data_IF_798104170241
#
_entry.id   IF_798104170241
#
_cell.length_a   1.000
_cell.length_b   1.000
_cell.length_c   1.000
_cell.angle_alpha   90.00
_cell.angle_beta   90.00
_cell.angle_gamma   90.00
#
_symmetry.space_group_name_H-M   'P 1'
#
loop_
_entity.id
_entity.type
_entity.pdbx_description
1 polymer ?
#
# COMPACT_ATOMS: atom_id res chain seq x y z
N UNK A 1 7.02 -25.40 32.13
CA UNK A 1 5.80 -25.89 31.71
C UNK A 1 4.80 -25.02 31.39
N UNK A 2 4.26 -24.65 30.35
CA UNK A 2 3.35 -24.23 29.48
C UNK A 2 2.38 -25.21 28.55
N UNK A 3 2.63 -26.39 28.33
CA UNK A 3 2.25 -26.95 27.24
C UNK A 3 1.79 -27.98 27.56
N UNK A 4 1.19 -28.71 29.06
CA UNK A 4 0.41 -29.75 28.55
C UNK A 4 -0.75 -29.47 29.62
N UNK A 5 -1.73 -29.57 28.86
CA UNK A 5 -3.11 -29.52 28.96
C UNK A 5 -4.38 -28.52 28.50
N UNK A 6 -4.07 -27.53 27.65
CA UNK A 6 -4.29 -26.63 26.55
C UNK A 6 -4.33 -26.69 25.46
N UNK A 7 -4.54 -28.53 24.88
CA UNK A 7 -4.31 -29.15 23.11
C UNK A 7 -5.63 -27.93 22.40
N UNK A 8 -6.61 -27.63 23.59
CA UNK A 8 -8.09 -27.24 22.67
C UNK A 8 -7.86 -25.92 22.19
N UNK A 9 -7.22 -24.76 23.06
CA UNK A 9 -6.77 -23.62 22.89
C UNK A 9 -5.53 -23.35 21.37
N UNK A 10 -4.84 -24.55 21.37
CA UNK A 10 -3.75 -24.50 20.66
C UNK A 10 -4.76 -24.85 18.92
N UNK A 11 -5.69 -25.58 19.64
CA UNK A 11 -5.78 -26.34 17.70
C UNK A 11 -7.34 -24.84 17.35
N UNK A 12 -8.05 -24.54 18.27
CA UNK A 12 -8.67 -23.22 17.93
C UNK A 12 -7.89 -21.95 17.49
N UNK A 13 -6.50 -21.32 18.06
CA UNK A 13 -6.07 -21.04 17.61
C UNK A 13 -4.99 -21.05 16.29
N UNK A 14 -4.51 -22.34 15.97
CA UNK A 14 -4.69 -22.76 14.35
C UNK A 14 -5.95 -22.85 13.73
N UNK A 15 -6.82 -23.04 13.92
CA UNK A 15 -8.01 -22.82 12.79
C UNK A 15 -8.66 -21.33 13.05
N UNK A 16 -8.41 -20.45 13.62
CA UNK A 16 -8.96 -19.46 13.63
C UNK A 16 -7.29 -18.42 12.61
N UNK A 17 -6.01 -18.92 12.79
CA UNK A 17 -5.09 -18.34 12.55
C UNK A 17 -5.37 -18.78 10.73
N UNK A 18 -5.60 -19.88 10.44
CA UNK A 18 -5.82 -20.67 9.16
C UNK A 18 -7.04 -20.15 8.58
N UNK A 19 -8.33 -20.09 9.00
CA UNK A 19 -9.88 -19.49 8.56
C UNK A 19 -9.48 -18.60 8.20
N UNK A 20 -9.23 -17.77 9.30
CA UNK A 20 -9.83 -16.12 9.89
C UNK A 20 -8.48 -14.97 9.27
N UNK A 21 -7.43 -15.52 9.59
CA UNK A 21 -6.12 -14.62 9.14
C UNK A 21 -5.67 -14.71 7.72
N UNK A 22 -5.74 -16.13 7.34
CA UNK A 22 -5.44 -16.33 6.13
C UNK A 22 -6.47 -15.62 5.05
N UNK A 23 -7.62 -16.14 5.10
CA UNK A 23 -8.73 -15.77 4.68
C UNK A 23 -8.61 -13.75 4.51
N UNK A 24 -8.43 -13.30 5.52
CA UNK A 24 -7.99 -11.44 5.30
C UNK A 24 -6.62 -11.14 4.72
N UNK A 25 -5.74 -12.22 4.90
CA UNK A 25 -4.31 -11.73 3.78
C UNK A 25 -4.64 -12.13 2.57
N UNK A 26 -4.96 -13.03 2.29
CA UNK A 26 -5.45 -13.09 0.85
C UNK A 26 -6.55 -11.98 0.21
N UNK A 27 -7.79 -11.65 0.70
CA UNK A 27 -8.44 -10.48 -0.02
C UNK A 27 -7.46 -9.04 0.47
N UNK A 28 -6.69 -9.02 0.91
CA UNK A 28 -6.09 -7.75 1.82
C UNK A 28 -4.72 -7.90 0.14
N UNK A 29 -3.81 -9.25 -0.45
CA UNK A 29 -2.92 -9.44 -1.19
C UNK A 29 -3.63 -8.74 -2.47
N UNK A 30 -5.00 -9.34 -2.93
CA UNK A 30 -5.63 -9.45 -4.01
C UNK A 30 -6.25 -7.43 -3.85
N UNK A 31 -6.64 -6.97 -2.92
CA UNK A 31 -6.83 -6.04 -3.73
C UNK A 31 -5.77 -4.94 -3.12
N UNK A 32 -4.44 -4.96 -3.09
CA UNK A 32 -3.30 -4.67 -2.85
C UNK A 32 -2.51 -4.79 -4.29
N UNK A 33 -2.88 -6.22 -5.03
CA UNK A 33 -2.41 -6.25 -6.05
C UNK A 33 -2.79 -5.42 -7.24
N UNK A 34 -4.22 -5.30 -7.04
CA UNK A 34 -5.47 -4.67 -8.12
C UNK A 34 -4.81 -3.28 -8.00
N UNK A 35 -4.44 -2.73 -7.18
CA UNK A 35 -4.05 -0.86 -7.19
C UNK A 35 -2.48 -0.70 -7.40
N UNK A 36 -1.84 -1.24 -7.32
CA UNK A 36 -0.25 -1.58 -7.39
C UNK A 36 0.05 -1.26 -9.30
N UNK A 37 -1.09 -2.43 -10.00
CA UNK A 37 -0.70 -2.68 -11.70
C UNK A 37 -0.63 -1.18 -12.42
N UNK A 38 -1.25 -0.16 -11.67
CA UNK A 38 -1.19 1.19 -12.46
C UNK A 38 -0.10 2.17 -12.34
N UNK A 39 0.91 1.60 -10.90
CA UNK A 39 2.34 2.18 -10.55
C UNK A 39 3.63 1.58 -11.35
N UNK A 40 4.34 2.16 -11.68
CA UNK A 40 5.25 1.69 -12.77
C UNK A 40 6.55 0.72 -11.59
N UNK A 41 6.86 -0.47 -12.53
CA UNK A 41 7.07 -1.12 -11.45
C UNK A 41 8.43 -0.87 -10.51
N UNK A 42 9.18 0.09 -11.60
CA UNK A 42 10.58 0.83 -11.10
C UNK A 42 10.29 1.65 -9.48
N UNK A 43 9.04 2.60 -9.37
CA UNK A 43 9.18 2.71 -8.37
C UNK A 43 8.72 2.33 -7.25
N UNK A 44 8.00 1.20 -7.79
CA UNK A 44 7.62 0.47 -6.39
C UNK A 44 9.22 -0.34 -5.87
N UNK A 45 10.16 -0.29 -6.35
CA UNK A 45 11.42 -1.15 -6.23
C UNK A 45 12.05 -0.31 -5.22
N UNK A 46 12.27 0.99 -6.37
CA UNK A 46 12.85 1.93 -4.62
C UNK A 46 12.20 2.54 -3.85
N UNK A 47 10.65 2.16 -4.04
CA UNK A 47 10.10 2.82 -2.48
C UNK A 47 10.41 1.17 -1.21
N UNK A 48 10.63 -0.26 -1.64
CA UNK A 48 11.15 -0.94 -1.43
C UNK A 48 12.71 -0.67 -0.63
N UNK A 49 13.53 -0.92 -1.97
CA UNK A 49 14.95 -0.39 -1.01
C UNK A 49 15.24 0.83 -0.44
N UNK A 50 14.31 2.13 -0.95
CA UNK A 50 14.14 3.19 0.62
C UNK A 50 13.86 2.75 1.29
N UNK A 51 12.77 2.13 1.73
CA UNK A 51 11.80 1.62 2.60
C UNK A 51 12.96 0.58 3.48
N UNK A 52 13.72 -0.47 2.88
CA UNK A 52 13.88 -1.23 3.79
C UNK A 52 15.12 -0.45 4.57
N UNK A 53 16.15 0.23 3.83
CA UNK A 53 17.31 1.09 4.44
C UNK A 53 16.66 1.75 6.04
N UNK A 54 15.88 2.25 5.91
CA UNK A 54 15.20 3.12 7.09
C UNK A 54 14.47 2.40 7.91
N UNK A 55 13.99 1.26 7.72
CA UNK A 55 12.73 0.51 8.43
C UNK A 55 12.72 -0.90 8.93
N UNK A 56 13.80 -1.38 8.03
CA UNK A 56 14.04 -2.76 8.10
C UNK A 56 12.46 -3.69 7.38
N UNK A 57 12.52 -4.54 8.07
CA UNK A 57 11.51 -5.60 7.34
C UNK A 57 10.46 -5.43 7.29
N UNK A 58 9.59 -4.25 8.21
CA UNK A 58 8.45 -3.25 8.10
C UNK A 58 8.55 -2.75 6.74
N UNK A 59 9.46 -2.18 6.56
CA UNK A 59 10.06 -1.34 5.48
C UNK A 59 9.66 -2.09 3.83
N UNK A 60 9.28 -2.89 3.46
CA UNK A 60 8.83 -3.85 2.96
C UNK A 60 7.69 -3.51 2.12
N UNK A 61 6.69 -2.72 3.36
CA UNK A 61 5.31 -2.83 3.13
C UNK A 61 5.54 -1.14 3.21
N UNK A 62 6.14 -0.60 4.03
CA UNK A 62 5.78 1.11 4.47
C UNK A 62 6.32 1.60 3.06
N UNK A 63 7.73 1.13 2.47
CA UNK A 63 8.26 1.81 1.20
C UNK A 63 7.50 2.52 0.13
N UNK A 64 6.94 1.50 -0.07
CA UNK A 64 5.98 1.68 -1.54
C UNK A 64 4.91 2.27 -0.90
N UNK A 65 4.12 2.09 -0.03
CA UNK A 65 3.09 2.88 0.60
C UNK A 65 3.64 4.37 0.81
N UNK A 66 4.44 5.09 0.91
CA UNK A 66 5.10 6.19 1.43
C UNK A 66 4.99 6.76 -0.17
N UNK A 67 5.80 6.34 -0.77
CA UNK A 67 5.79 6.41 -1.96
C UNK A 67 4.44 7.04 -3.14
N UNK A 68 3.79 6.06 -2.86
CA UNK A 68 2.69 5.99 -3.70
C UNK A 68 1.84 7.15 -2.65
N UNK A 69 1.95 7.42 -1.93
CA UNK A 69 1.60 8.63 -0.84
C UNK A 69 1.36 9.54 -1.80
N UNK A 70 2.93 10.09 -1.36
CA UNK A 70 3.49 11.07 -1.89
C UNK A 70 3.30 11.89 -3.15
N UNK A 71 3.22 10.45 -4.19
CA UNK A 71 3.06 10.63 -5.86
C UNK A 71 1.22 10.73 -5.68
N UNK A 72 0.84 10.40 -5.14
CA UNK A 72 -0.91 10.73 -5.32
C UNK A 72 -1.09 12.52 -4.47
N UNK A 73 0.01 12.50 -3.50
CA UNK A 73 -0.65 14.28 -2.98
C UNK A 73 0.09 15.11 -3.97
N UNK A 74 1.08 14.79 -4.66
CA UNK A 74 1.16 15.99 -6.10
C UNK A 74 0.55 15.72 -7.04
N UNK A 75 -0.12 14.23 -7.38
CA UNK A 75 -1.42 14.70 -8.03
C UNK A 75 -2.26 15.20 -8.02
N UNK A 76 -3.01 15.22 -7.00
CA UNK A 76 -3.55 16.69 -6.05
C UNK A 76 -3.42 17.53 -6.28
N UNK A 77 -2.34 17.74 -5.73
CA UNK A 77 -1.93 19.42 -6.20
C UNK A 77 -2.17 19.87 -7.36
N UNK A 78 -1.33 19.11 -8.46
CA UNK A 78 -1.46 19.14 -9.69
C UNK A 78 -2.74 19.46 -10.32
N UNK A 79 -3.70 18.77 -9.62
CA UNK A 79 -5.53 18.46 -10.35
C UNK A 79 -5.79 19.87 -9.53
N UNK A 80 -5.71 20.33 -8.16
CA UNK A 80 -6.03 21.50 -7.99
C UNK A 80 -5.75 22.67 -8.23
N UNK A 81 -4.19 23.21 -8.65
CA UNK A 81 -3.20 24.18 -8.77
C UNK A 81 -2.67 24.10 -10.04
N UNK A 82 -2.92 23.06 -11.22
CA UNK A 82 -2.00 22.88 -12.04
C UNK A 82 -2.96 23.34 -13.16
N UNK A 83 -4.57 23.72 -12.49
CA UNK A 83 -5.38 23.93 -13.92
C UNK A 83 -5.27 25.37 -14.40
N UNK A 84 -4.01 26.36 -13.88
CA UNK A 84 -4.28 27.60 -13.96
C UNK A 84 -3.89 28.06 -15.81
N UNK A 85 -3.38 26.87 -16.36
CA UNK A 85 -3.15 27.37 -18.08
C UNK A 85 -4.31 27.04 -19.34
N UNK A 86 -5.51 26.76 -18.89
CA UNK A 86 -6.20 26.32 -19.66
C UNK A 86 -7.08 27.28 -19.55
N UNK A 87 -7.83 27.83 -18.31
CA UNK A 87 -8.65 28.77 -18.73
C UNK A 87 -7.70 30.06 -19.32
N UNK A 88 -7.08 30.34 -19.07
CA UNK A 88 -6.78 31.77 -19.73
C UNK A 88 -6.11 31.84 -20.85
N UNK A 89 -6.37 30.77 -21.88
CA UNK A 89 -6.47 30.87 -23.50
C UNK A 89 -7.82 31.11 -23.86
N UNK A 90 -8.47 31.00 -23.43
CA UNK A 90 -9.73 31.06 -23.63
C UNK A 90 -10.58 32.42 -23.95
N UNK A 91 -9.55 33.29 -23.02
CA UNK A 91 -10.30 34.93 -22.97
C UNK A 91 -9.35 35.22 -23.88
N UNK A 92 -7.99 34.93 -24.73
CA UNK A 92 -7.62 35.53 -25.65
C UNK A 92 -8.12 35.24 -27.22
N UNK A 93 -9.38 34.52 -27.57
CA UNK A 93 -9.61 33.81 -28.63
C UNK A 93 -10.91 34.55 -28.60
N UNK A 94 -11.76 35.22 -27.57
CA UNK A 94 -13.00 36.20 -27.67
C UNK A 94 -12.81 37.41 -27.96
#
# INVERSE_FOLDING_TARGET
QLSVGESWQGIGILIYGALVITNIDNVFRFMIQKKLADIHPLITVFGVIMGLNWFGLPGLIFGPILISYFLIMIKIYRIEYGHKSILSNKEHIE
#
